data_IF_312021971390
#
_entry.id   IF_312021971390
#
_cell.length_a   1.000
_cell.length_b   1.000
_cell.length_c   1.000
_cell.angle_alpha   90.00
_cell.angle_beta   90.00
_cell.angle_gamma   90.00
#
_symmetry.space_group_name_H-M   'P 1'
#
loop_
_entity.id
_entity.type
_entity.pdbx_description
1 polymer ?
#
# COMPACT_ATOMS: atom_id res chain seq x y z
N UNK A 1 9.39 18.51 -12.57
CA UNK A 1 9.75 17.07 -13.45
C UNK A 1 8.67 17.15 -14.58
N UNK A 2 8.92 16.72 -15.59
CA UNK A 2 8.20 16.13 -16.44
C UNK A 2 7.08 15.27 -16.10
N UNK A 3 5.45 15.40 -16.58
CA UNK A 3 4.24 14.82 -16.64
C UNK A 3 4.97 13.66 -16.35
N UNK A 4 5.45 12.79 -17.81
CA UNK A 4 5.95 11.61 -18.13
C UNK A 4 6.71 10.78 -16.82
N UNK A 5 7.48 12.23 -16.51
CA UNK A 5 8.41 11.33 -14.85
C UNK A 5 7.48 10.73 -13.70
N UNK A 6 6.77 11.86 -13.40
CA UNK A 6 5.61 11.45 -12.24
C UNK A 6 4.53 10.14 -12.93
N UNK A 7 3.89 9.85 -14.04
CA UNK A 7 3.32 9.04 -14.29
C UNK A 7 4.12 7.21 -14.24
N UNK A 8 5.68 7.55 -14.04
CA UNK A 8 6.82 6.49 -14.35
C UNK A 8 6.56 5.81 -12.59
N UNK A 9 6.82 6.79 -12.07
CA UNK A 9 6.99 6.80 -10.29
C UNK A 9 6.22 6.11 -9.32
N UNK A 10 4.42 6.85 -10.47
CA UNK A 10 3.53 6.38 -9.48
C UNK A 10 3.25 4.79 -9.88
N UNK A 11 3.76 4.29 -11.30
CA UNK A 11 3.19 2.91 -11.59
C UNK A 11 4.16 2.34 -11.34
N UNK A 12 5.77 2.45 -10.62
CA UNK A 12 6.64 1.67 -10.05
C UNK A 12 5.89 0.97 -8.58
N UNK A 13 5.47 2.43 -7.41
CA UNK A 13 5.04 2.48 -6.86
C UNK A 13 3.63 1.39 -6.65
N UNK A 14 2.62 1.38 -7.61
CA UNK A 14 1.96 0.70 -7.76
C UNK A 14 2.27 -0.57 -7.78
N UNK A 15 3.02 -0.84 -8.87
CA UNK A 15 3.88 -2.46 -9.04
C UNK A 15 4.22 -3.56 -7.80
N UNK A 16 4.70 -2.10 -7.00
CA UNK A 16 5.52 -2.26 -6.14
C UNK A 16 4.54 -3.07 -4.62
N UNK A 17 3.31 -1.80 -4.57
CA UNK A 17 2.34 -1.98 -3.91
C UNK A 17 1.49 -3.67 -4.30
N UNK A 18 1.18 -4.05 -5.45
CA UNK A 18 0.58 -5.63 -5.96
C UNK A 18 1.25 -6.47 -5.66
N UNK A 19 2.96 -6.43 -5.81
CA UNK A 19 3.98 -7.39 -5.27
C UNK A 19 3.55 -8.03 -4.16
N UNK A 20 3.71 -6.80 -3.21
CA UNK A 20 3.82 -6.69 -1.77
C UNK A 20 2.82 -7.51 -1.16
N UNK A 21 1.40 -7.03 -1.36
CA UNK A 21 0.49 -7.25 -1.28
C UNK A 21 -0.21 -8.82 -1.50
N UNK A 22 0.20 -8.94 -2.96
CA UNK A 22 0.42 -10.48 -2.94
C UNK A 22 1.16 -11.39 -2.18
N UNK A 23 2.37 -10.82 -1.90
CA UNK A 23 3.72 -11.73 -1.37
C UNK A 23 2.90 -12.06 0.16
N UNK A 24 2.08 -10.98 0.70
CA UNK A 24 1.48 -10.96 2.16
C UNK A 24 0.49 -11.66 1.85
N UNK A 25 -0.43 -12.13 0.95
CA UNK A 25 -1.24 -13.26 1.02
C UNK A 25 -1.19 -14.32 0.81
N UNK A 26 0.08 -14.78 0.16
CA UNK A 26 0.86 -15.69 -0.03
C UNK A 26 1.18 -16.38 1.22
N UNK A 27 1.79 -15.75 2.00
CA UNK A 27 2.52 -15.85 3.32
C UNK A 27 1.70 -16.05 4.58
N UNK A 28 0.10 -15.27 4.51
CA UNK A 28 -1.07 -15.71 4.82
C UNK A 28 -1.49 -16.72 4.92
N UNK A 29 -1.79 -17.16 3.30
CA UNK A 29 -2.20 -18.31 2.64
C UNK A 29 -1.62 -19.71 2.93
N UNK A 30 -0.30 -19.41 2.89
CA UNK A 30 0.04 -20.63 3.83
C UNK A 30 0.76 -20.86 5.29
N UNK A 31 0.30 -19.99 6.26
CA UNK A 31 0.73 -19.88 7.63
C UNK A 31 -0.92 -20.16 7.65
N UNK A 32 -2.09 -20.04 7.69
CA UNK A 32 -3.03 -20.03 8.26
C UNK A 32 -4.07 -21.43 7.42
N UNK A 33 -3.56 -21.94 6.69
CA UNK A 33 -4.51 -22.62 5.45
C UNK A 33 -5.63 -22.13 4.97
N UNK A 34 -5.43 -20.59 4.68
CA UNK A 34 -6.51 -19.71 3.90
C UNK A 34 -6.06 -18.00 4.01
N UNK A 35 -6.96 -17.16 3.42
CA UNK A 35 -6.86 -15.77 3.34
C UNK A 35 -7.94 -15.33 4.62
N UNK A 36 -7.83 -14.62 5.25
CA UNK A 36 -8.61 -14.12 6.58
C UNK A 36 -9.57 -12.88 5.42
N UNK A 37 -10.93 -13.30 5.85
CA UNK A 37 -11.39 -11.73 5.42
C UNK A 37 -11.06 -10.51 5.35
N UNK A 38 -10.62 -10.37 6.80
CA UNK A 38 -9.66 -8.67 7.27
C UNK A 38 -8.52 -8.65 6.76
N UNK A 39 -7.73 -9.55 6.00
CA UNK A 39 -6.39 -9.67 5.23
C UNK A 39 -6.96 -8.89 4.01
N UNK A 40 -7.81 -9.17 3.52
CA UNK A 40 -8.27 -8.53 2.02
C UNK A 40 -8.79 -7.07 2.04
N UNK A 41 -9.64 -6.94 3.47
CA UNK A 41 -9.95 -5.86 3.79
C UNK A 41 -8.80 -4.41 3.76
N UNK A 42 -8.04 -4.78 4.60
CA UNK A 42 -6.51 -3.89 4.67
C UNK A 42 -6.14 -4.18 2.95
N UNK A 43 -5.48 -4.94 2.23
CA UNK A 43 -5.39 -5.10 0.98
C UNK A 43 -6.26 -3.82 0.13
N UNK A 44 -7.51 -3.68 0.65
CA UNK A 44 -8.17 -3.15 -0.50
C UNK A 44 -7.88 -1.40 0.31
N UNK A 45 -7.73 -1.40 1.56
CA UNK A 45 -7.78 0.13 1.90
C UNK A 45 -5.87 0.39 1.33
N UNK A 46 -5.04 -0.53 1.13
CA UNK A 46 -3.52 -0.05 0.39
C UNK A 46 -3.73 0.68 -0.63
N UNK A 47 -4.93 -0.10 -1.95
CA UNK A 47 -5.08 0.83 -3.26
C UNK A 47 -6.40 2.00 -2.95
N UNK A 48 -6.59 1.79 -1.99
CA UNK A 48 -7.54 3.00 -1.65
C UNK A 48 -6.64 4.50 -1.49
N UNK A 49 -5.76 3.96 -0.40
CA UNK A 49 -4.86 4.97 0.09
C UNK A 49 -3.48 5.58 -1.19
N UNK A 50 -3.23 4.58 -2.04
CA UNK A 50 -2.64 4.89 -3.36
C UNK A 50 -3.03 5.61 -4.38
N UNK A 51 -4.70 5.94 -4.28
CA UNK A 51 -5.70 6.11 -5.30
C UNK A 51 -5.97 7.86 -5.03
N UNK A 52 -5.68 7.79 -3.51
CA UNK A 52 -6.08 9.32 -2.81
C UNK A 52 -4.90 9.90 -3.05
N UNK A 53 -3.89 9.26 -2.77
CA UNK A 53 -2.23 10.06 -2.78
C UNK A 53 -2.07 10.41 -3.93
N UNK A 54 -1.92 9.36 -5.05
CA UNK A 54 -2.03 9.62 -6.69
C UNK A 54 -2.57 10.64 -7.14
N UNK A 55 -3.68 11.10 -6.87
CA UNK A 55 -4.72 12.26 -6.94
C UNK A 55 -4.05 13.79 -6.29
N UNK A 56 -4.04 13.62 -5.03
CA UNK A 56 -3.07 14.32 -4.22
C UNK A 56 -1.57 15.28 -4.87
N UNK A 57 -0.63 14.35 -5.39
CA UNK A 57 0.21 14.52 -6.10
C UNK A 57 0.38 14.94 -7.83
N UNK A 58 -1.05 14.30 -8.67
CA UNK A 58 -1.47 15.08 -9.81
C UNK A 58 -1.84 16.71 -9.45
N UNK A 59 -2.61 17.22 -8.46
CA UNK A 59 -3.28 18.48 -8.27
C UNK A 59 -2.03 18.90 -7.95
N UNK A 60 -1.39 18.65 -6.91
CA UNK A 60 -0.48 19.35 -6.41
C UNK A 60 1.39 18.83 -6.26
N UNK A 61 1.51 19.33 -7.76
CA UNK A 61 2.97 18.71 -8.05
C UNK A 61 4.38 19.27 -6.78
N UNK A 62 3.93 19.84 -5.86
CA UNK A 62 5.39 19.78 -4.74
C UNK A 62 6.29 19.02 -4.77
N UNK A 63 7.52 19.01 -4.56
CA UNK A 63 8.70 18.19 -4.39
C UNK A 63 8.20 17.35 -2.67
N UNK A 64 7.86 18.43 -2.08
CA UNK A 64 7.52 17.90 -0.54
C UNK A 64 6.65 16.89 -0.22
N UNK A 65 5.96 16.96 -0.94
CA UNK A 65 4.17 16.09 -1.07
C UNK A 65 4.78 14.52 -1.97
N UNK A 66 5.71 14.13 -2.42
CA UNK A 66 6.58 13.04 -3.02
C UNK A 66 7.53 12.33 -2.12
N UNK A 67 8.10 13.25 -1.43
CA UNK A 67 9.16 12.43 -0.03
C UNK A 67 8.32 12.36 1.06
N UNK A 68 7.26 13.11 1.26
CA UNK A 68 6.81 12.74 2.56
C UNK A 68 5.89 11.50 1.73
N UNK A 69 5.28 10.98 0.78
CA UNK A 69 5.01 9.84 -0.28
C UNK A 69 5.52 8.65 0.01
N UNK A 70 6.76 9.04 -0.48
CA UNK A 70 7.78 7.81 -0.29
C UNK A 70 8.07 7.00 1.15
N UNK A 71 8.31 8.46 2.10
CA UNK A 71 8.43 7.50 3.24
C UNK A 71 6.93 7.07 3.85
N UNK A 72 5.57 7.72 3.63
CA UNK A 72 4.37 7.09 4.20
C UNK A 72 4.22 5.49 3.36
N UNK A 73 4.54 5.55 2.52
CA UNK A 73 4.29 4.45 1.56
C UNK A 73 5.38 3.42 2.34
N UNK A 74 6.96 3.94 2.32
CA UNK A 74 7.81 2.88 3.42
C UNK A 74 7.82 2.29 4.67
N UNK A 75 6.81 3.11 5.10
CA UNK A 75 6.10 3.40 6.49
C UNK A 75 5.00 1.77 6.45
N UNK A 76 4.25 2.62 5.51
CA UNK A 76 2.96 1.62 5.48
C UNK A 76 3.29 0.49 4.93
N UNK A 77 4.06 -0.23 4.17
CA UNK A 77 4.61 -1.30 3.77
C UNK A 77 5.18 -1.94 4.73
N UNK A 78 6.66 -1.50 5.68
CA UNK A 78 6.78 -1.57 6.71
C UNK A 78 5.43 -2.54 7.88
N UNK A 79 4.79 -1.61 8.17
CA UNK A 79 4.23 -2.21 9.00
C UNK A 79 2.64 -3.45 8.64
N UNK A 80 3.09 -2.97 7.07
CA UNK A 80 2.12 -4.79 6.59
C UNK A 80 3.04 -5.91 6.30
N UNK A 81 4.15 -5.65 6.42
CA UNK A 81 5.39 -6.97 6.18
C UNK A 81 5.51 -7.42 7.59
N UNK A 82 5.03 -6.36 8.42
CA UNK A 82 5.47 -7.05 9.85
C UNK A 82 4.01 -7.65 11.00
N UNK A 83 3.04 -7.78 10.33
CA UNK A 83 2.12 -8.46 10.17
C UNK A 83 1.10 -7.39 11.55
N UNK A 84 1.60 -6.60 11.41
CA UNK A 84 0.89 -5.62 12.17
C UNK A 84 -0.24 -4.81 11.32
N UNK A 85 -0.24 -4.79 10.43
CA UNK A 85 -1.55 -4.77 9.65
C UNK A 85 -2.74 -5.69 9.42
N UNK A 86 -1.91 -6.93 9.95
CA UNK A 86 -3.21 -8.09 10.42
C UNK A 86 -3.80 -8.15 11.68
N UNK A 87 -3.02 -7.61 12.64
CA UNK A 87 -3.46 -7.22 13.93
C UNK A 87 -4.41 -6.37 14.04
N UNK A 88 -4.23 -4.72 12.87
CA UNK A 88 -5.11 -3.86 13.38
C UNK A 88 -6.25 -4.12 12.63
N UNK A 89 -6.66 -5.27 11.30
CA UNK A 89 -7.61 -5.56 10.72
C UNK A 89 -8.46 -6.63 11.92
N UNK A 90 -7.64 -7.07 12.70
CA UNK A 90 -8.64 -8.03 13.65
C UNK A 90 -9.25 -7.28 14.75
N UNK A 91 -8.35 -6.33 15.37
CA UNK A 91 -8.88 -5.36 15.89
C UNK A 91 -10.76 -4.22 15.90
N UNK A 92 -10.52 -3.71 14.07
CA UNK A 92 -11.43 -3.33 13.48
C UNK A 92 -12.53 -4.38 13.15
N UNK A 93 -12.52 -5.39 12.86
CA UNK A 93 -13.54 -6.79 12.21
C UNK A 93 -13.76 -7.88 13.15
N UNK A 94 -12.39 -7.91 13.85
CA UNK A 94 -12.63 -9.59 15.26
C UNK A 94 -13.33 -8.82 16.32
#
# INVERSE_FOLDING_TARGET
MGKKAFHIYNFIILLLLMSLNALASFGAGMSEGGIPSYMYLAMVLSFVVWVIFYFIQFVRPTKAWRIFWFLFMVIFLFFWETGLGSEVGLMIIG
#
